data_IF_163259308147
#
_entry.id   IF_163259308147
#
_cell.length_a   1.000
_cell.length_b   1.000
_cell.length_c   1.000
_cell.angle_alpha   90.00
_cell.angle_beta   90.00
_cell.angle_gamma   90.00
#
_symmetry.space_group_name_H-M   'P 1'
#
loop_
_entity.id
_entity.type
_entity.pdbx_description
1 polymer ?
#
# COMPACT_ATOMS: atom_id res chain seq x y z
N UNK A 1 -9.39 48.54 -52.29
CA UNK A 1 -8.73 48.05 -51.20
C UNK A 1 -9.54 47.14 -50.27
N UNK A 2 -8.64 46.26 -50.64
CA UNK A 2 -10.03 44.55 -49.53
C UNK A 2 -8.61 43.43 -50.01
N UNK A 3 -8.13 43.86 -49.55
CA UNK A 3 -6.87 42.89 -48.92
C UNK A 3 -5.70 42.66 -48.10
N UNK A 4 -6.98 42.99 -46.78
CA UNK A 4 -6.24 42.74 -45.59
C UNK A 4 -6.85 42.39 -44.52
N UNK A 5 -7.29 41.09 -44.65
CA UNK A 5 -8.22 40.42 -43.26
C UNK A 5 -8.19 38.78 -43.53
N UNK A 6 -7.65 38.46 -44.82
CA UNK A 6 -7.43 37.12 -44.71
C UNK A 6 -5.71 36.20 -44.01
N UNK A 7 -4.94 37.03 -43.26
CA UNK A 7 -4.03 36.31 -42.78
C UNK A 7 -4.36 36.41 -41.13
N UNK A 8 -5.89 37.06 -40.14
CA UNK A 8 -5.75 36.56 -39.11
C UNK A 8 -6.44 35.22 -38.71
N UNK A 9 -7.30 34.86 -39.91
CA UNK A 9 -8.45 33.18 -39.84
C UNK A 9 -6.56 32.29 -40.06
N UNK A 10 -5.94 32.48 -40.72
CA UNK A 10 -4.47 31.29 -40.83
C UNK A 10 -3.88 31.02 -39.59
N UNK A 11 -3.73 31.95 -38.96
CA UNK A 11 -3.24 32.19 -37.41
C UNK A 11 -3.61 31.12 -35.98
N UNK A 12 -5.71 31.60 -36.42
CA UNK A 12 -5.98 30.91 -35.39
C UNK A 12 -6.05 29.42 -35.55
N UNK A 13 -6.15 28.85 -36.99
CA UNK A 13 -5.86 26.90 -37.20
C UNK A 13 -4.85 26.89 -37.08
N UNK A 14 -3.46 27.51 -36.43
CA UNK A 14 -2.26 27.16 -36.24
C UNK A 14 -2.21 26.64 -35.01
N UNK A 15 -2.84 27.70 -33.94
CA UNK A 15 -2.13 27.75 -32.90
C UNK A 15 -3.80 26.65 -31.71
N UNK A 16 -4.92 26.62 -33.15
CA UNK A 16 -5.45 24.99 -32.43
C UNK A 16 -4.86 23.62 -33.06
N UNK A 17 -4.17 23.70 -33.82
CA UNK A 17 -3.23 22.03 -34.40
C UNK A 17 -2.28 22.41 -32.92
N UNK A 18 -1.56 22.72 -31.78
CA UNK A 18 -0.74 22.85 -31.02
C UNK A 18 -1.32 22.67 -29.54
N UNK A 19 -2.48 21.85 -29.15
CA UNK A 19 -3.37 21.91 -27.92
C UNK A 19 -3.86 20.23 -28.40
N UNK A 20 -3.57 19.62 -29.31
CA UNK A 20 -3.67 18.10 -29.07
C UNK A 20 -2.14 17.32 -28.92
N UNK A 21 -1.95 17.99 -27.75
CA UNK A 21 -0.57 17.07 -26.81
C UNK A 21 -1.48 15.79 -26.25
N UNK A 22 -0.69 14.77 -26.70
CA UNK A 22 -0.98 13.20 -26.11
C UNK A 22 -1.53 13.51 -24.59
N UNK A 23 -2.63 13.46 -24.26
CA UNK A 23 -2.90 12.65 -23.12
C UNK A 23 -3.60 11.22 -23.25
N UNK A 24 -1.76 10.49 -23.14
CA UNK A 24 -1.64 9.63 -22.73
C UNK A 24 -2.03 9.08 -21.64
N UNK A 25 -3.61 8.89 -21.49
CA UNK A 25 -4.51 8.18 -20.70
C UNK A 25 -4.21 6.68 -20.76
N UNK A 26 -2.68 6.61 -19.99
CA UNK A 26 -2.65 5.36 -19.58
C UNK A 26 -3.43 4.98 -18.49
N UNK A 27 -4.74 4.88 -18.79
CA UNK A 27 -5.63 3.62 -18.14
C UNK A 27 -5.13 2.78 -17.33
N UNK A 28 -4.84 3.38 -16.13
CA UNK A 28 -4.47 2.09 -15.63
C UNK A 28 -5.11 1.32 -14.92
N UNK A 29 -5.45 -0.06 -15.77
CA UNK A 29 -6.65 -0.81 -15.56
C UNK A 29 -6.30 -1.43 -14.47
N UNK A 30 -6.97 -0.72 -13.29
CA UNK A 30 -7.16 -1.13 -12.23
C UNK A 30 -7.65 -2.74 -12.20
N UNK A 31 -7.09 -3.79 -12.81
CA UNK A 31 -7.73 -5.30 -12.96
C UNK A 31 -7.89 -4.96 -11.03
N UNK A 32 -9.44 -5.07 -11.03
CA UNK A 32 -9.97 -5.60 -9.36
C UNK A 32 -9.83 -7.28 -9.79
N UNK A 33 -8.52 -7.70 -9.65
CA UNK A 33 -8.54 -9.24 -8.84
C UNK A 33 -9.18 -8.99 -7.66
N UNK A 34 -10.14 -9.48 -7.80
CA UNK A 34 -11.29 -9.81 -6.57
C UNK A 34 -10.58 -11.45 -5.74
N UNK A 35 -9.00 -11.06 -5.38
CA UNK A 35 -8.64 -12.16 -4.93
C UNK A 35 -9.42 -12.03 -3.34
N UNK A 36 -9.78 -13.15 -3.28
CA UNK A 36 -10.97 -13.65 -1.88
C UNK A 36 -9.68 -13.04 -0.79
N UNK A 37 -9.84 -12.88 -0.03
CA UNK A 37 -9.24 -12.22 1.18
C UNK A 37 -9.90 -13.14 2.10
N UNK A 38 -9.44 -14.39 1.93
CA UNK A 38 -10.45 -15.02 2.90
C UNK A 38 -9.69 -14.78 4.69
N UNK A 39 -10.86 -14.54 5.36
CA UNK A 39 -10.43 -13.56 6.85
C UNK A 39 -10.06 -15.13 7.32
N UNK A 40 -8.82 -15.16 7.62
CA UNK A 40 -8.21 -15.80 8.43
C UNK A 40 -6.67 -15.01 8.58
N UNK A 41 -6.41 -15.30 10.18
CA UNK A 41 -5.07 -14.15 10.50
C UNK A 41 -3.13 -14.88 9.63
N UNK A 42 -2.97 -13.41 9.50
CA UNK A 42 -1.19 -13.78 8.80
C UNK A 42 -1.11 -14.09 7.59
N UNK A 43 -1.39 -12.73 7.05
CA UNK A 43 -0.89 -12.50 5.34
C UNK A 43 0.29 -11.89 6.17
N UNK A 44 1.35 -13.12 5.79
CA UNK A 44 2.90 -13.22 5.79
C UNK A 44 3.09 -12.81 4.07
N UNK A 45 2.93 -11.18 4.48
CA UNK A 45 3.36 -10.62 2.95
C UNK A 45 4.48 -10.28 2.37
N UNK A 46 5.62 -11.16 3.56
CA UNK A 46 7.09 -10.40 3.19
C UNK A 46 7.58 -11.24 3.33
N UNK A 47 8.50 -12.05 3.27
CA UNK A 47 9.87 -13.41 3.20
C UNK A 47 10.63 -12.48 4.15
N UNK A 48 10.98 -12.47 5.59
CA UNK A 48 12.05 -12.03 6.25
C UNK A 48 13.81 -12.35 5.85
N UNK A 49 13.67 -13.83 5.25
CA UNK A 49 14.97 -14.37 5.09
C UNK A 49 15.81 -13.83 3.73
N UNK A 50 14.66 -12.73 2.88
CA UNK A 50 15.09 -12.38 1.94
C UNK A 50 15.55 -10.77 2.18
N UNK A 51 15.89 -10.18 3.11
CA UNK A 51 16.12 -8.98 3.57
C UNK A 51 17.68 -9.02 4.62
N UNK A 52 18.26 -8.79 4.39
CA UNK A 52 19.52 -8.99 4.76
C UNK A 52 19.81 -7.38 5.67
N UNK A 53 18.66 -6.63 6.21
CA UNK A 53 18.02 -5.68 6.86
C UNK A 53 17.10 -5.47 7.48
N UNK A 54 17.32 -5.40 8.76
CA UNK A 54 15.86 -4.91 9.60
C UNK A 54 15.07 -3.78 9.22
N UNK A 55 15.80 -2.81 9.32
CA UNK A 55 14.91 -1.43 8.92
C UNK A 55 14.67 -1.66 7.18
N UNK A 56 15.29 -2.34 6.68
CA UNK A 56 14.84 -2.18 5.03
C UNK A 56 13.56 -3.41 5.22
N UNK A 57 13.62 -4.40 6.01
CA UNK A 57 12.54 -5.26 6.06
C UNK A 57 11.20 -4.39 6.81
N UNK A 58 11.69 -3.47 7.87
CA UNK A 58 10.38 -2.74 8.06
C UNK A 58 9.49 -1.83 7.51
N UNK A 59 10.64 -0.84 6.63
CA UNK A 59 9.90 -0.23 5.85
C UNK A 59 9.47 -0.67 4.74
N UNK A 60 9.80 -1.48 4.09
CA UNK A 60 9.39 -2.39 3.22
C UNK A 60 7.78 -2.75 3.60
N UNK A 61 7.87 -3.64 4.38
CA UNK A 61 6.61 -4.08 5.11
C UNK A 61 5.41 -3.13 5.69
N UNK A 62 5.98 -1.75 6.21
CA UNK A 62 5.25 -0.79 6.03
C UNK A 62 4.55 -0.01 4.71
N UNK A 63 5.48 -0.36 4.14
CA UNK A 63 4.82 0.30 2.42
C UNK A 63 3.82 -0.51 1.79
N UNK A 64 3.91 -1.64 1.92
CA UNK A 64 3.09 -2.83 1.45
C UNK A 64 1.81 -2.77 2.08
N UNK A 65 1.83 -2.17 3.47
CA UNK A 65 0.38 -2.01 4.53
C UNK A 65 -0.29 -0.74 3.65
N UNK A 66 0.94 0.41 3.85
CA UNK A 66 0.63 1.56 2.96
C UNK A 66 -0.33 1.41 2.11
N UNK A 67 0.03 0.64 1.03
CA UNK A 67 -0.35 0.11 -0.29
C UNK A 67 -2.15 -0.14 -0.29
N UNK A 68 -1.95 -1.53 0.59
CA UNK A 68 -3.11 -2.04 1.12
C UNK A 68 -3.87 -1.07 1.79
N UNK A 69 -3.54 -0.50 2.05
CA UNK A 69 -4.57 0.73 3.02
C UNK A 69 -5.23 1.63 1.77
N UNK A 70 -4.41 2.42 1.14
CA UNK A 70 -4.66 3.15 -0.10
C UNK A 70 -5.30 2.57 -1.26
N UNK A 71 -5.17 1.74 -1.25
CA UNK A 71 -5.89 0.34 -2.58
C UNK A 71 -7.51 0.60 -1.94
N UNK A 72 -8.17 0.89 -0.78
CA UNK A 72 -9.01 0.28 0.61
C UNK A 72 -9.89 2.45 0.69
N UNK A 73 -8.86 3.24 -0.12
CA UNK A 73 -9.14 4.73 0.35
C UNK A 73 -9.21 5.44 -0.75
N UNK A 74 -10.02 6.48 -0.80
CA UNK A 74 -10.62 7.44 -2.03
C UNK A 74 -9.21 7.95 -1.91
N UNK A 75 -9.06 8.77 -3.48
CA UNK A 75 -7.70 8.95 -4.05
C UNK A 75 -7.59 10.31 -2.60
N UNK A 76 -8.20 10.98 -2.04
CA UNK A 76 -7.92 12.15 -1.14
C UNK A 76 -8.08 12.09 -0.12
N UNK A 77 -7.65 10.77 0.35
CA UNK A 77 -7.50 10.18 1.56
C UNK A 77 -6.51 9.07 2.11
N UNK A 78 -5.47 9.04 0.32
CA UNK A 78 -4.82 8.33 0.20
C UNK A 78 -3.26 8.81 1.12
N UNK A 79 -2.42 8.35 1.71
CA UNK A 79 -1.36 8.67 2.18
C UNK A 79 -0.45 8.01 1.83
N UNK A 80 0.40 9.58 1.29
CA UNK A 80 1.47 9.88 0.63
C UNK A 80 2.66 10.29 0.85
N UNK A 81 3.93 10.07 0.51
CA UNK A 81 4.96 10.80 0.81
C UNK A 81 6.09 9.73 1.96
N UNK A 82 6.86 10.46 2.61
CA UNK A 82 7.62 9.35 3.63
C UNK A 82 6.75 8.48 4.50
N UNK A 83 7.50 7.42 4.68
CA UNK A 83 6.26 6.52 5.87
C UNK A 83 6.27 7.07 7.14
N UNK A 84 5.59 7.10 7.81
CA UNK A 84 5.60 7.69 9.44
C UNK A 84 6.17 6.83 10.70
N UNK A 85 6.58 6.90 11.17
CA UNK A 85 6.98 6.01 12.93
C UNK A 85 5.47 5.22 13.08
N UNK A 86 4.84 5.94 12.70
CA UNK A 86 3.14 4.69 13.51
C UNK A 86 2.67 3.90 12.21
N UNK A 87 3.56 3.64 11.10
CA UNK A 87 3.54 2.97 10.12
C UNK A 87 4.69 2.14 10.33
N UNK A 88 5.82 2.51 10.19
CA UNK A 88 6.86 1.70 10.79
C UNK A 88 6.53 0.73 12.15
N UNK A 89 6.26 1.54 13.32
CA UNK A 89 5.86 0.62 14.59
C UNK A 89 4.93 -0.35 14.38
N UNK A 90 3.65 -0.12 13.21
CA UNK A 90 2.53 -0.87 13.44
C UNK A 90 2.95 -2.26 11.99
N UNK A 91 3.98 -1.56 11.13
CA UNK A 91 4.61 -3.22 10.39
C UNK A 91 5.47 -3.66 11.40
N UNK A 92 6.05 -3.91 12.31
CA UNK A 92 6.91 -3.99 13.22
C UNK A 92 6.36 -5.32 14.19
N UNK A 93 5.31 -4.48 14.71
CA UNK A 93 4.06 -5.36 15.47
C UNK A 93 3.68 -6.57 14.54
N UNK A 94 2.97 -6.29 13.24
CA UNK A 94 2.31 -6.99 12.57
C UNK A 94 3.61 -8.41 12.08
N UNK A 95 4.85 -8.02 11.71
CA UNK A 95 5.47 -9.00 11.52
C UNK A 95 5.88 -9.93 12.64
N UNK A 96 6.40 -9.06 13.77
CA UNK A 96 6.79 -9.93 14.87
C UNK A 96 5.19 -11.23 15.27
N UNK A 97 4.19 -10.77 15.55
CA UNK A 97 2.68 -11.29 15.32
C UNK A 97 2.58 -12.52 14.39
N UNK A 98 3.20 -12.15 13.35
CA UNK A 98 3.19 -12.82 12.03
C UNK A 98 4.12 -14.29 12.45
N UNK A 99 5.37 -14.31 12.54
CA UNK A 99 6.60 -15.01 12.72
C UNK A 99 6.42 -15.57 13.67
N UNK A 100 5.66 -15.14 14.97
CA UNK A 100 5.38 -15.98 16.48
C UNK A 100 4.33 -17.07 15.68
N UNK A 101 3.25 -16.29 14.94
CA UNK A 101 1.65 -17.69 14.26
C UNK A 101 2.31 -18.91 13.66
N UNK A 102 3.35 -18.20 13.04
CA UNK A 102 4.04 -19.12 12.04
C UNK A 102 5.39 -20.43 12.97
N UNK A 103 6.13 -19.98 13.75
CA UNK A 103 6.87 -20.72 14.16
C UNK A 103 5.82 -21.17 15.38
N UNK A 104 5.00 -20.39 16.02
CA UNK A 104 4.60 -20.99 17.32
C UNK A 104 2.58 -21.47 17.04
N UNK A 105 2.50 -22.10 15.88
CA UNK A 105 1.22 -21.76 15.62
C UNK A 105 0.04 -22.56 16.51
N UNK A 106 0.84 -24.10 16.81
CA UNK A 106 -0.04 -24.82 17.85
C UNK A 106 0.08 -24.13 19.34
N UNK A 107 0.89 -23.37 19.92
CA UNK A 107 0.90 -22.93 21.32
C UNK A 107 -0.12 -22.03 21.40
N UNK A 108 -0.22 -20.58 20.03
CA UNK A 108 -1.19 -20.00 19.42
C UNK A 108 -2.66 -20.76 19.71
N UNK A 109 -2.34 -21.54 19.30
CA UNK A 109 -4.06 -21.96 18.96
C UNK A 109 -4.35 -22.91 20.30
N UNK A 110 -3.39 -23.07 21.18
CA UNK A 110 -3.79 -23.82 22.57
C UNK A 110 -4.41 -22.82 23.60
N UNK A 111 -3.43 -21.49 23.31
CA UNK A 111 -3.81 -20.54 23.98
C UNK A 111 -5.10 -19.64 23.84
N UNK A 112 -5.59 -19.89 22.59
CA UNK A 112 -6.54 -19.13 22.14
C UNK A 112 -8.31 -20.08 22.73
N UNK A 113 -7.76 -21.07 22.69
CA UNK A 113 -8.70 -22.39 23.61
C UNK A 113 -8.87 -21.91 24.83
N UNK A 114 -7.96 -21.84 25.75
CA UNK A 114 -7.59 -21.77 26.83
C UNK A 114 -7.58 -20.18 27.53
N UNK A 115 -9.09 -19.48 26.83
CA UNK A 115 -9.11 -17.56 27.38
C UNK A 115 -8.65 -17.96 29.25
N UNK A 116 -8.00 -18.71 29.67
CA UNK A 116 -7.43 -18.63 31.29
C UNK A 116 -6.45 -17.85 31.36
N UNK A 117 -5.02 -18.11 30.05
CA UNK A 117 -3.42 -17.82 30.38
C UNK A 117 -3.45 -16.43 30.06
N UNK A 118 -4.20 -15.78 28.83
CA UNK A 118 -3.88 -14.94 28.32
C UNK A 118 -3.48 -13.75 29.04
N UNK A 119 -3.60 -13.75 30.50
CA UNK A 119 -3.12 -12.23 31.13
C UNK A 119 -1.75 -12.72 31.61
N UNK A 120 -1.13 -14.02 31.76
CA UNK A 120 0.38 -14.34 31.90
C UNK A 120 1.44 -13.38 30.96
N UNK A 121 1.06 -13.81 29.70
CA UNK A 121 1.65 -13.73 28.45
C UNK A 121 2.11 -12.17 28.08
N UNK A 122 1.34 -10.86 28.17
CA UNK A 122 1.01 -9.97 28.07
C UNK A 122 2.69 -9.12 28.44
N UNK A 123 3.47 -10.12 29.50
CA UNK A 123 4.37 -9.15 30.28
C UNK A 123 5.52 -9.88 29.63
N UNK A 124 5.73 -11.11 28.39
CA UNK A 124 6.81 -11.85 27.85
C UNK A 124 6.82 -11.27 26.49
N UNK A 125 5.95 -10.25 25.83
CA UNK A 125 5.87 -10.10 24.47
C UNK A 125 5.67 -8.83 24.21
N UNK A 126 5.57 -7.89 25.43
CA UNK A 126 5.51 -6.45 25.03
C UNK A 126 6.60 -5.72 24.96
N UNK A 127 7.16 -5.80 23.92
CA UNK A 127 8.14 -4.75 23.17
C UNK A 127 7.45 -3.38 22.87
#
# INVERSE_FOLDING_TARGET
>A
MTVLLETEEEKEEEEKKEEEEEDDNDEIVCVQTSNLMSATDSLFIVDCERFSSYRKLIRTTAYVYRFVRNCRSTPETRQLGCISVNEMNFAEKALIRSLQNQSYNDVMTELNKSTALRVQTAHLFSF
#
